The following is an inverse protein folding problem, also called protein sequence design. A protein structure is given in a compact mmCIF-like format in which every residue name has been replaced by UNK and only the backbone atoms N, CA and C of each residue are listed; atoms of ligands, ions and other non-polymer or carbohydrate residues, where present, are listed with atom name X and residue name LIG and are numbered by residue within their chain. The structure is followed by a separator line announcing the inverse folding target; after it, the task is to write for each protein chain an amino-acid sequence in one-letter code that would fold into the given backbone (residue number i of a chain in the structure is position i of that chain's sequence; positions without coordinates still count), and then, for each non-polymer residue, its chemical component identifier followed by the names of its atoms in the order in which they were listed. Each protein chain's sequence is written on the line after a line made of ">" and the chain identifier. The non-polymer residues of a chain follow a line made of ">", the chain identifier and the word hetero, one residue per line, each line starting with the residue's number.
data_IF_998188965365
#
_entry.id   IF_998188965365
#
_cell.length_a   1.000
_cell.length_b   1.000
_cell.length_c   1.000
_cell.angle_alpha   90.00
_cell.angle_beta   90.00
_cell.angle_gamma   90.00
#
_symmetry.space_group_name_H-M   'P 1'
#
loop_
_entity.id
_entity.type
_entity.pdbx_description
1 polymer ?
#
# COMPACT_ATOMS: atom_id res chain seq x y z
N UNK A 1 22.10 -14.41 -12.82
CA UNK A 1 22.02 -14.32 -11.15
C UNK A 1 23.12 -12.89 -10.41
N UNK A 2 23.20 -11.89 -11.04
CA UNK A 2 23.90 -10.32 -10.00
C UNK A 2 24.22 -10.75 -8.71
N UNK A 3 25.56 -10.28 -8.52
CA UNK A 3 26.05 -10.01 -7.16
C UNK A 3 25.37 -9.41 -6.23
N UNK A 4 24.56 -8.88 -6.88
CA UNK A 4 23.32 -7.67 -5.99
C UNK A 4 22.02 -8.45 -5.62
N UNK A 5 21.86 -9.48 -6.05
CA UNK A 5 20.45 -10.39 -5.57
C UNK A 5 21.41 -10.85 -4.05
N UNK A 6 22.07 -11.09 -4.31
CA UNK A 6 23.15 -11.90 -2.98
C UNK A 6 23.46 -11.06 -1.61
N UNK A 7 23.86 -9.71 -2.30
CA UNK A 7 23.43 -8.74 -1.28
C UNK A 7 22.10 -7.98 -0.88
N UNK A 8 20.93 -8.15 -1.09
CA UNK A 8 20.19 -8.13 -0.82
C UNK A 8 19.27 -9.17 0.36
N UNK A 9 19.91 -10.35 0.19
CA UNK A 9 19.59 -11.26 0.67
C UNK A 9 20.51 -11.45 2.23
N UNK A 10 21.65 -11.13 1.88
CA UNK A 10 22.38 -11.03 3.23
C UNK A 10 22.20 -10.16 3.67
N UNK A 11 21.52 -8.63 3.61
CA UNK A 11 21.41 -7.48 4.29
C UNK A 11 19.67 -8.03 5.00
N UNK A 12 18.60 -8.60 4.50
CA UNK A 12 17.85 -8.80 5.01
C UNK A 12 17.58 -9.95 5.92
N UNK A 13 18.56 -10.98 5.65
CA UNK A 13 18.95 -12.03 6.89
C UNK A 13 19.79 -11.32 7.91
N UNK A 14 20.57 -10.41 8.14
CA UNK A 14 20.94 -9.45 8.98
C UNK A 14 20.25 -8.64 10.14
N UNK A 15 19.11 -8.20 9.48
CA UNK A 15 17.91 -7.84 10.34
C UNK A 15 17.36 -8.81 10.99
N UNK A 16 16.97 -10.30 10.45
CA UNK A 16 16.30 -11.24 11.27
C UNK A 16 17.22 -11.94 12.02
N UNK A 17 18.45 -11.65 11.21
CA UNK A 17 19.93 -12.42 12.80
C UNK A 17 19.88 -11.32 13.68
N UNK A 18 19.78 -10.34 13.45
CA UNK A 18 20.15 -9.35 14.55
C UNK A 18 18.91 -9.21 15.93
N UNK A 19 17.90 -9.76 15.54
CA UNK A 19 16.91 -9.92 16.17
C UNK A 19 16.66 -11.24 17.06
N UNK A 20 17.26 -11.95 15.99
CA UNK A 20 17.15 -13.55 16.76
C UNK A 20 18.22 -13.78 17.85
N UNK A 21 19.49 -13.24 17.24
CA UNK A 21 21.20 -12.97 17.56
C UNK A 21 20.53 -12.05 19.00
N UNK A 22 20.23 -11.05 18.88
CA UNK A 22 19.52 -10.15 20.42
C UNK A 22 18.84 -11.76 21.23
N UNK A 23 17.87 -11.92 20.81
CA UNK A 23 17.14 -12.96 21.50
C UNK A 23 17.65 -14.10 22.12
N UNK A 24 18.37 -14.67 20.75
CA UNK A 24 19.43 -16.02 21.63
C UNK A 24 20.59 -15.70 22.49
N UNK A 25 21.06 -13.93 22.17
CA UNK A 25 22.38 -13.77 23.30
C UNK A 25 21.67 -13.72 24.83
N UNK A 26 20.13 -13.07 24.78
CA UNK A 26 19.58 -13.43 26.29
C UNK A 26 18.97 -14.54 26.77
N UNK A 27 19.17 -15.61 25.96
CA UNK A 27 18.59 -16.92 26.68
C UNK A 27 19.82 -17.83 27.74
N UNK A 28 21.01 -17.17 27.14
CA UNK A 28 22.14 -17.95 27.90
C UNK A 28 22.51 -17.35 29.17
N UNK A 29 21.27 -16.64 30.18
CA UNK A 29 21.68 -16.13 31.48
C UNK A 29 20.75 -16.35 32.37
N UNK A 30 20.53 -16.48 33.91
CA UNK A 30 19.94 -16.97 34.54
C UNK A 30 18.27 -15.58 34.93
N UNK A 31 18.73 -13.93 34.38
CA UNK A 31 18.51 -13.22 34.08
C UNK A 31 17.15 -13.39 33.13
N UNK A 32 17.80 -13.64 32.18
CA UNK A 32 16.99 -14.13 30.70
C UNK A 32 15.57 -15.15 30.88
N UNK A 33 15.84 -16.29 31.87
CA UNK A 33 14.92 -16.79 31.95
C UNK A 33 14.06 -16.39 32.71
N UNK A 34 14.13 -16.13 33.86
CA UNK A 34 13.49 -14.95 34.29
C UNK A 34 12.67 -13.47 33.81
N UNK A 35 13.13 -12.77 32.65
CA UNK A 35 12.65 -11.80 31.71
C UNK A 35 11.50 -13.03 30.74
N UNK A 36 11.92 -14.15 30.23
CA UNK A 36 11.06 -14.75 29.72
C UNK A 36 10.00 -15.19 30.10
N UNK A 37 9.85 -15.45 31.54
CA UNK A 37 8.59 -16.01 32.08
C UNK A 37 7.67 -14.84 32.39
N UNK A 38 7.86 -13.61 32.38
CA UNK A 38 7.11 -12.73 32.35
C UNK A 38 6.08 -12.73 30.97
N UNK A 39 6.01 -13.15 29.46
CA UNK A 39 5.67 -12.98 28.53
C UNK A 39 4.60 -14.49 28.69
N UNK A 40 3.24 -14.01 27.79
CA UNK A 40 2.00 -14.45 27.87
C UNK A 40 2.49 -15.71 27.01
N UNK A 41 1.58 -16.64 26.98
CA UNK A 41 1.48 -17.81 26.30
C UNK A 41 1.74 -17.07 24.84
N UNK A 42 3.01 -17.36 23.98
CA UNK A 42 2.55 -16.79 22.64
C UNK A 42 1.37 -17.27 21.95
N UNK A 43 0.71 -16.20 21.20
CA UNK A 43 -0.64 -16.82 20.76
C UNK A 43 -0.35 -16.94 18.87
N UNK A 44 -0.40 -17.70 18.79
CA UNK A 44 -0.14 -18.52 17.21
C UNK A 44 -1.50 -18.63 15.95
N UNK A 45 -1.38 -17.83 15.42
CA UNK A 45 -2.41 -17.81 14.30
C UNK A 45 -1.72 -17.91 13.06
N UNK A 46 -2.51 -18.53 11.68
CA UNK A 46 -2.64 -18.56 10.36
C UNK A 46 -3.49 -18.74 9.42
N UNK A 47 -2.94 -18.48 8.10
CA UNK A 47 -4.06 -19.23 7.38
C UNK A 47 -3.28 -20.21 6.37
N UNK A 48 -3.90 -20.92 5.56
CA UNK A 48 -3.49 -21.54 4.24
C UNK A 48 -4.89 -21.43 3.35
N UNK A 49 -4.28 -20.79 1.99
CA UNK A 49 -4.93 -20.54 0.83
C UNK A 49 -4.81 -20.95 -0.49
N UNK A 50 -5.85 -21.38 -1.01
CA UNK A 50 -5.56 -21.90 -2.51
C UNK A 50 -6.36 -20.59 -3.39
N UNK A 51 -5.89 -19.94 -4.13
CA UNK A 51 -6.12 -18.49 -4.81
C UNK A 51 -5.75 -19.15 -6.79
N UNK A 52 -6.42 -19.00 -7.60
CA UNK A 52 -6.64 -18.85 -8.71
C UNK A 52 -7.62 -17.70 -9.66
N UNK A 53 -6.80 -17.25 -10.60
CA UNK A 53 -7.93 -16.37 -11.49
C UNK A 53 -7.55 -16.28 -12.49
N UNK A 54 -8.48 -15.88 -14.03
CA UNK A 54 -7.84 -15.67 -15.20
C UNK A 54 -8.14 -14.65 -15.97
N UNK A 55 -7.63 -14.28 -17.00
CA UNK A 55 -8.16 -13.02 -17.61
C UNK A 55 -9.14 -13.84 -18.67
N UNK A 56 -10.11 -12.31 -18.76
CA UNK A 56 -11.75 -12.79 -19.39
C UNK A 56 -11.36 -12.42 -20.93
N UNK A 57 -10.15 -12.02 -21.09
CA UNK A 57 -9.57 -11.65 -22.74
C UNK A 57 -8.14 -11.98 -22.54
N UNK A 58 -8.13 -12.30 -23.95
CA UNK A 58 -6.82 -12.15 -24.33
C UNK A 58 -5.40 -11.17 -23.75
N UNK A 59 -4.22 -10.94 -23.53
CA UNK A 59 -3.33 -10.21 -23.04
C UNK A 59 -2.16 -10.88 -24.04
N UNK A 60 -1.41 -10.18 -25.15
CA UNK A 60 -0.34 -11.13 -25.77
C UNK A 60 1.08 -10.89 -25.10
N UNK A 61 1.30 -9.92 -24.10
CA UNK A 61 2.27 -9.96 -23.02
C UNK A 61 2.24 -10.82 -21.84
N UNK A 62 0.91 -11.50 -21.59
CA UNK A 62 0.83 -11.81 -20.19
C UNK A 62 0.23 -13.33 -20.37
N UNK A 63 0.62 -14.55 -19.37
CA UNK A 63 0.28 -15.79 -19.28
C UNK A 63 -1.53 -15.15 -19.11
N UNK A 64 -2.49 -16.58 -19.61
CA UNK A 64 -3.86 -16.46 -19.35
C UNK A 64 -4.41 -16.37 -18.11
N UNK A 65 -3.71 -16.68 -16.99
CA UNK A 65 -3.94 -17.01 -15.19
C UNK A 65 -3.49 -15.74 -14.93
N UNK A 66 -4.31 -14.85 -14.29
CA UNK A 66 -3.79 -13.84 -13.30
C UNK A 66 -3.13 -13.55 -11.92
N UNK A 67 -3.82 -14.73 -11.82
CA UNK A 67 -3.33 -15.52 -10.33
C UNK A 67 -3.15 -16.68 -10.14
N UNK A 68 -2.14 -17.82 -9.96
CA UNK A 68 -2.09 -18.56 -9.28
C UNK A 68 -1.11 -18.97 -8.09
N UNK A 69 -2.08 -19.38 -7.15
CA UNK A 69 -1.01 -19.70 -5.58
C UNK A 69 -1.57 -20.25 -4.53
N UNK A 70 -0.01 -20.86 -3.76
CA UNK A 70 -0.75 -21.80 -2.45
C UNK A 70 -0.16 -20.74 -1.82
N UNK A 71 -0.70 -20.19 -0.38
CA UNK A 71 0.07 -19.16 0.40
C UNK A 71 -0.15 -20.17 2.03
N UNK A 72 1.13 -20.22 2.53
CA UNK A 72 0.63 -20.45 4.22
C UNK A 72 1.23 -18.75 4.97
N UNK A 73 0.44 -18.56 5.60
CA UNK A 73 0.71 -17.67 6.35
C UNK A 73 0.80 -18.08 7.96
N UNK A 74 1.76 -17.56 8.60
CA UNK A 74 1.64 -17.27 9.96
C UNK A 74 1.85 -16.06 10.63
N UNK A 75 1.36 -16.01 11.91
CA UNK A 75 1.90 -14.88 12.74
C UNK A 75 2.15 -15.82 14.34
N UNK A 76 2.94 -15.02 14.75
CA UNK A 76 3.03 -15.32 16.21
C UNK A 76 3.27 -13.66 16.64
N UNK A 77 2.28 -13.69 17.87
CA UNK A 77 2.86 -12.42 19.05
C UNK A 77 2.72 -13.03 20.27
N UNK A 78 3.37 -12.16 20.81
CA UNK A 78 3.53 -12.31 22.73
C UNK A 78 3.87 -10.82 23.40
N UNK A 79 3.59 -10.78 24.66
CA UNK A 79 3.55 -9.67 25.34
C UNK A 79 3.70 -9.93 27.01
N UNK A 80 4.50 -8.64 27.24
CA UNK A 80 4.59 -8.57 28.75
C UNK A 80 4.32 -7.28 29.38
N UNK A 81 4.36 -6.96 30.46
CA UNK A 81 4.02 -5.85 30.71
C UNK A 81 3.97 -4.32 30.29
N UNK A 82 5.32 -3.74 29.36
CA UNK A 82 5.40 -2.99 28.33
C UNK A 82 5.96 -3.15 27.16
N UNK A 83 6.34 -4.27 26.61
CA UNK A 83 7.20 -4.80 25.59
C UNK A 83 5.82 -5.92 24.72
N UNK A 84 5.61 -5.48 23.67
CA UNK A 84 4.83 -6.39 22.58
C UNK A 84 5.06 -6.96 21.78
N UNK A 85 5.52 -8.63 21.11
CA UNK A 85 6.70 -8.65 20.07
C UNK A 85 5.71 -9.72 19.00
N UNK A 86 5.59 -8.65 18.38
CA UNK A 86 5.01 -9.91 16.60
C UNK A 86 5.88 -10.29 15.45
N UNK A 87 5.53 -11.39 15.24
CA UNK A 87 5.78 -11.86 13.85
C UNK A 87 4.93 -12.15 12.88
N UNK A 88 4.75 -11.75 11.45
CA UNK A 88 3.98 -12.50 10.61
C UNK A 88 4.76 -12.66 9.54
N UNK A 89 4.58 -13.62 8.96
CA UNK A 89 5.12 -13.71 7.22
C UNK A 89 4.66 -15.26 6.16
N UNK A 90 4.57 -15.05 5.29
CA UNK A 90 4.05 -15.42 4.37
C UNK A 90 5.11 -16.12 3.10
N UNK A 91 4.36 -17.44 2.83
CA UNK A 91 4.94 -18.48 2.35
C UNK A 91 4.20 -18.89 1.25
N UNK A 92 4.61 -18.48 0.17
CA UNK A 92 3.59 -19.12 -1.08
C UNK A 92 4.42 -19.78 -2.43
N UNK A 93 3.90 -20.54 -2.97
CA UNK A 93 3.58 -21.18 -4.32
C UNK A 93 3.22 -20.55 -5.42
N UNK A 94 4.33 -19.17 -6.24
CA UNK A 94 3.54 -18.35 -7.36
C UNK A 94 3.78 -19.07 -8.49
N UNK A 95 2.66 -19.58 -9.05
CA UNK A 95 2.10 -20.42 -10.06
C UNK A 95 2.33 -19.77 -11.51
N UNK A 96 2.29 -18.40 -11.45
CA UNK A 96 2.82 -17.26 -12.87
C UNK A 96 4.36 -17.59 -13.09
N UNK A 97 4.73 -16.98 -11.70
CA UNK A 97 6.51 -16.86 -11.68
C UNK A 97 7.16 -18.46 -11.74
N UNK A 98 6.51 -19.70 -10.98
CA UNK A 98 6.84 -20.90 -10.94
C UNK A 98 7.66 -20.84 -9.91
N UNK A 99 7.54 -20.29 -9.07
CA UNK A 99 8.54 -20.19 -7.75
C UNK A 99 8.01 -20.03 -6.31
N UNK A 100 8.68 -20.42 -5.68
CA UNK A 100 8.30 -20.57 -3.85
C UNK A 100 9.05 -18.67 -3.58
N UNK A 101 7.90 -18.25 -2.87
CA UNK A 101 8.02 -16.67 -2.46
C UNK A 101 7.82 -16.79 -1.39
N UNK A 102 8.66 -16.16 0.03
CA UNK A 102 8.76 -15.19 0.63
C UNK A 102 8.22 -13.62 1.27
N UNK A 103 7.52 -13.62 2.10
CA UNK A 103 7.56 -12.01 2.71
C UNK A 103 7.51 -12.34 3.99
N UNK A 104 8.11 -10.84 4.78
CA UNK A 104 8.10 -10.90 6.07
C UNK A 104 6.97 -9.60 6.14
N UNK A 105 5.70 -9.54 6.50
CA UNK A 105 5.07 -8.87 6.64
C UNK A 105 4.97 -7.94 7.87
N UNK A 106 5.38 -8.31 8.50
CA UNK A 106 5.37 -7.81 10.60
C UNK A 106 6.61 -8.35 10.73
N UNK A 107 7.31 -8.00 11.40
CA UNK A 107 8.85 -8.18 12.62
C UNK A 107 9.05 -7.03 13.23
N UNK A 108 8.27 -7.17 14.36
CA UNK A 108 8.65 -5.80 14.94
C UNK A 108 8.49 -5.71 17.01
N UNK A 109 9.15 -5.20 17.53
CA UNK A 109 9.08 -4.66 18.90
C UNK A 109 8.31 -3.44 19.12
N UNK A 110 7.40 -3.72 19.91
CA UNK A 110 6.25 -2.80 20.48
C UNK A 110 6.77 -2.39 21.90
N UNK A 111 6.99 -0.96 22.71
CA UNK A 111 7.38 -0.95 23.85
C UNK A 111 6.65 0.43 24.22
N UNK A 112 6.14 0.42 25.89
CA UNK A 112 5.37 1.74 25.99
C UNK A 112 6.16 1.79 27.23
N UNK A 113 7.34 2.45 27.37
CA UNK A 113 8.07 3.30 28.49
C UNK A 113 7.59 3.77 29.39
N UNK A 114 6.65 4.90 29.11
CA UNK A 114 5.80 5.75 29.84
C UNK A 114 4.28 5.70 29.26
N UNK A 115 3.20 5.94 30.35
CA UNK A 115 1.56 6.38 29.31
C UNK A 115 1.34 7.15 28.43
N UNK A 116 2.69 8.08 28.49
CA UNK A 116 2.44 9.37 27.30
C UNK A 116 3.58 8.97 25.92
N UNK A 117 4.16 7.90 25.98
CA UNK A 117 5.01 7.09 25.23
C UNK A 117 4.74 5.54 24.43
N UNK A 118 4.47 5.64 23.41
CA UNK A 118 4.35 4.06 22.60
C UNK A 118 5.90 4.38 21.48
N UNK A 119 6.43 3.21 21.34
CA UNK A 119 7.56 3.07 20.57
C UNK A 119 7.58 1.88 19.96
N UNK A 120 7.49 1.47 18.34
CA UNK A 120 7.38 0.28 17.73
C UNK A 120 8.84 0.48 16.59
N UNK A 121 9.58 -0.42 16.50
CA UNK A 121 10.54 -0.35 15.96
C UNK A 121 10.94 -2.27 14.66
N UNK A 122 10.90 -2.15 14.05
CA UNK A 122 11.09 -3.29 12.60
C UNK A 122 10.11 -2.85 11.63
N UNK A 123 9.90 -4.10 11.28
CA UNK A 123 9.65 -4.46 9.67
C UNK A 123 7.67 -4.13 10.25
N UNK A 124 6.97 -3.00 9.99
CA UNK A 124 5.39 -2.64 9.88
C UNK A 124 4.68 -2.34 9.13
N UNK A 125 3.30 -2.28 8.93
CA UNK A 125 2.40 -1.89 7.81
C UNK A 125 2.18 -0.68 8.43
N UNK A 126 2.08 0.43 8.21
CA UNK A 126 1.91 1.81 8.33
C UNK A 126 0.81 2.06 7.84
N UNK A 127 -0.32 2.75 8.30
CA UNK A 127 -1.12 3.89 7.54
C UNK A 127 -1.87 5.00 8.53
N UNK A 128 -1.89 5.94 7.39
CA UNK A 128 -2.59 7.67 7.79
C UNK A 128 -3.54 8.10 6.78
N UNK A 129 -3.86 9.17 7.09
CA UNK A 129 -4.98 9.78 6.27
C UNK A 129 -6.18 8.75 7.04
N UNK A 130 -7.41 9.72 5.92
CA UNK A 130 -8.33 9.79 6.23
C UNK A 130 -9.53 8.85 4.82
N UNK A 131 -8.34 8.87 4.18
CA UNK A 131 -9.07 8.11 2.33
C UNK A 131 -9.51 6.88 2.25
N UNK A 132 -10.07 6.34 2.08
CA UNK A 132 -10.83 4.68 1.92
C UNK A 132 -10.11 3.94 0.67
N UNK A 133 -10.27 4.43 -0.38
CA UNK A 133 -9.40 3.94 -1.59
C UNK A 133 -8.69 4.85 -2.28
N UNK A 134 -8.35 6.30 -1.54
CA UNK A 134 -7.56 7.04 -2.66
C UNK A 134 -6.47 7.78 -1.32
N UNK A 135 -5.33 7.86 -1.49
CA UNK A 135 -4.15 7.96 -0.47
C UNK A 135 -3.43 9.27 -0.73
N UNK A 136 -3.88 10.02 0.36
CA UNK A 136 -3.32 11.88 0.03
C UNK A 136 -2.06 12.16 1.22
N UNK A 137 -2.56 11.73 2.47
CA UNK A 137 -1.31 12.16 3.54
C UNK A 137 -1.12 10.34 4.17
N UNK A 138 -1.25 9.32 3.21
CA UNK A 138 -1.05 8.07 3.80
C UNK A 138 0.35 7.82 2.44
N UNK A 139 1.66 8.09 3.00
CA UNK A 139 2.80 7.85 2.31
C UNK A 139 3.64 6.57 2.63
N UNK A 140 2.88 5.93 3.13
CA UNK A 140 3.79 4.22 3.35
C UNK A 140 3.20 3.70 2.47
N UNK A 141 4.09 2.55 2.41
CA UNK A 141 4.28 1.93 0.86
C UNK A 141 2.94 0.96 0.51
N UNK A 142 1.93 0.76 -0.50
CA UNK A 142 1.21 0.28 -0.97
C UNK A 142 2.04 -0.66 -2.48
N UNK A 143 0.78 -2.24 -2.09
CA UNK A 143 1.66 -3.09 -3.05
C UNK A 143 0.00 -2.87 -3.89
N UNK A 144 0.41 -2.40 -5.10
CA UNK A 144 -0.70 -2.10 -6.15
C UNK A 144 -0.77 -3.63 -7.27
N UNK A 145 0.36 -4.33 -7.12
CA UNK A 145 0.37 -5.87 -8.16
C UNK A 145 -0.68 -6.80 -6.87
N UNK A 146 -1.05 -6.47 -5.92
CA UNK A 146 -1.38 -7.62 -5.41
C UNK A 146 -2.94 -7.49 -5.30
N UNK A 147 -2.97 -5.52 -4.95
CA UNK A 147 -4.63 -5.17 -5.40
C UNK A 147 -5.18 -5.39 -6.86
N UNK A 148 -4.70 -5.37 -7.68
CA UNK A 148 -5.09 -5.78 -9.20
C UNK A 148 -4.93 -6.94 -9.42
N UNK A 149 -4.39 -8.02 -8.96
CA UNK A 149 -4.20 -9.59 -9.38
C UNK A 149 -5.50 -9.93 -9.02
N UNK A 150 -6.69 -9.25 -7.46
CA UNK A 150 -7.50 -9.86 -6.57
C UNK A 150 -6.49 -10.42 -5.76
N UNK A 151 -5.18 -10.59 -5.41
CA UNK A 151 -5.57 -10.59 -3.75
C UNK A 151 -6.18 -10.07 -2.47
N UNK A 152 -5.97 -10.66 -1.30
CA UNK A 152 -6.70 -9.47 -0.08
C UNK A 152 -6.51 -8.66 0.03
N UNK A 153 -7.50 -7.33 0.10
CA UNK A 153 -7.72 -6.43 0.44
C UNK A 153 -6.78 -5.79 1.75
N UNK A 154 -5.83 -6.60 2.59
CA UNK A 154 -4.65 -6.79 3.50
C UNK A 154 -3.55 -6.23 2.57
N UNK A 155 -3.38 -7.25 1.64
CA UNK A 155 -2.33 -6.98 1.01
C UNK A 155 -1.84 -5.55 0.10
N UNK A 156 -3.03 -4.75 -0.12
CA UNK A 156 -2.99 -3.52 -0.67
C UNK A 156 -1.70 -2.49 0.16
N UNK A 157 -1.38 -2.93 1.23
CA UNK A 157 -0.70 -1.93 2.62
C UNK A 157 0.97 -3.13 2.17
N UNK A 158 1.36 -2.39 1.93
CA UNK A 158 2.65 -3.49 2.30
C UNK A 158 3.88 -2.66 3.75
N UNK A 159 4.44 -3.07 4.03
CA UNK A 159 5.43 -3.23 5.35
C UNK A 159 6.67 -2.22 4.89
N UNK A 160 6.80 -1.27 5.82
CA UNK A 160 8.69 -0.91 5.81
C UNK A 160 9.26 -0.89 6.74
N UNK A 161 10.34 -1.02 6.57
CA UNK A 161 11.63 -1.06 8.13
C UNK A 161 11.72 0.39 8.58
N UNK A 162 11.14 0.53 9.73
CA UNK A 162 11.38 1.93 10.64
C UNK A 162 10.93 1.79 12.23
N UNK A 163 10.82 2.84 12.53
CA UNK A 163 11.07 3.33 14.19
C UNK A 163 9.62 4.11 13.93
N UNK A 164 9.07 4.00 14.73
CA UNK A 164 7.52 4.86 14.82
C UNK A 164 7.70 5.22 16.30
N UNK A 165 7.63 6.71 16.73
CA UNK A 165 7.55 7.07 18.01
C UNK A 165 6.17 7.87 18.12
N UNK A 166 5.45 7.59 19.29
CA UNK A 166 3.74 8.13 19.47
C UNK A 166 4.31 8.91 20.72
N UNK A 167 3.63 10.12 20.42
CA UNK A 167 3.43 10.74 21.96
C UNK A 167 1.94 10.88 22.44
N UNK A 168 1.25 11.01 23.35
CA UNK A 168 -0.15 11.40 23.64
C UNK A 168 0.26 12.77 25.01
N UNK A 169 -0.85 13.21 24.56
CA UNK A 169 -1.48 14.30 25.62
C UNK A 169 -2.56 14.96 25.42
N UNK A 170 -3.11 15.46 26.52
CA UNK A 170 -4.58 15.68 26.43
C UNK A 170 -4.49 17.17 25.40
N UNK A 171 -3.11 18.07 24.82
CA UNK A 171 -3.37 18.84 23.85
C UNK A 171 -3.27 18.67 22.85
N UNK A 172 -2.50 17.28 22.56
CA UNK A 172 -1.75 17.55 21.24
C UNK A 172 -1.55 16.11 21.29
N UNK A 173 -1.59 15.05 20.34
CA UNK A 173 -0.86 13.93 19.78
C UNK A 173 -0.11 13.93 18.96
N UNK A 174 1.36 13.23 19.01
CA UNK A 174 2.15 13.17 17.84
C UNK A 174 2.45 11.81 17.29
N UNK A 175 3.00 11.36 16.38
CA UNK A 175 3.19 10.64 15.29
C UNK A 175 4.81 10.79 14.82
N UNK A 176 5.97 10.35 14.98
CA UNK A 176 6.94 10.38 13.89
C UNK A 176 7.20 8.84 13.69
N UNK A 177 7.80 8.58 12.80
CA UNK A 177 8.50 7.49 11.57
C UNK A 177 9.32 7.62 11.23
N UNK A 178 10.68 7.09 11.58
CA UNK A 178 11.72 6.95 10.67
C UNK A 178 12.13 5.91 10.02
N UNK A 179 12.08 5.89 8.57
CA UNK A 179 12.54 4.92 7.81
C UNK A 179 13.38 4.65 7.81
N UNK A 180 14.89 3.86 7.67
CA UNK A 180 16.63 4.32 7.44
C UNK A 180 16.89 4.00 5.83
N UNK A 181 15.60 3.41 5.22
CA UNK A 181 16.29 3.31 3.52
C UNK A 181 15.07 3.38 3.30
N UNK A 182 14.72 3.82 2.21
CA UNK A 182 13.29 3.98 0.98
C UNK A 182 12.90 2.72 0.89
N UNK A 183 11.23 2.67 0.88
CA UNK A 183 10.80 1.67 0.49
C UNK A 183 9.81 1.93 -0.77
N UNK A 184 9.52 2.15 -1.88
CA UNK A 184 8.79 1.88 -3.08
C UNK A 184 7.69 1.41 -2.34
N UNK A 185 6.47 1.67 -3.43
CA UNK A 185 5.29 0.76 -3.81
C UNK A 185 6.07 -0.04 -4.26
N UNK A 186 5.09 -1.11 -4.44
CA UNK A 186 5.06 -2.74 -5.36
C UNK A 186 4.14 -2.35 -6.27
N UNK A 187 4.28 -1.26 -7.61
CA UNK A 187 3.92 -0.62 -8.01
C UNK A 187 3.86 -1.90 -9.27
N UNK A 188 3.20 -1.71 -10.66
CA UNK A 188 2.93 -2.71 -11.74
C UNK A 188 4.47 -2.61 -12.29
N UNK A 189 5.10 -3.39 -12.64
CA UNK A 189 6.22 -4.03 -13.64
C UNK A 189 6.40 -4.56 -15.16
N UNK A 190 5.13 -4.85 -15.52
CA UNK A 190 4.92 -5.85 -16.38
C UNK A 190 4.86 -7.21 -15.73
N UNK A 191 5.14 -7.75 -14.57
CA UNK A 191 5.48 -8.77 -14.02
C UNK A 191 4.30 -10.05 -14.10
N UNK A 192 3.23 -9.11 -13.63
CA UNK A 192 1.71 -9.77 -13.53
C UNK A 192 1.19 -9.47 -14.38
N UNK A 193 1.13 -7.89 -14.67
CA UNK A 193 -0.03 -7.23 -15.42
C UNK A 193 0.74 -6.16 -16.65
N UNK A 194 0.04 -6.01 -17.77
CA UNK A 194 0.58 -5.38 -19.07
C UNK A 194 0.68 -4.05 -18.74
N UNK A 195 1.61 -3.27 -18.97
CA UNK A 195 1.70 -1.94 -18.96
C UNK A 195 1.88 -0.76 -19.83
N UNK A 196 1.31 0.14 -20.21
CA UNK A 196 1.87 0.83 -21.39
C UNK A 196 3.15 1.52 -21.28
N UNK A 197 4.08 1.48 -21.77
CA UNK A 197 4.97 1.91 -22.18
C UNK A 197 4.98 3.40 -23.06
N UNK A 198 5.45 4.86 -22.37
CA UNK A 198 5.15 5.38 -22.93
C UNK A 198 6.29 6.04 -23.96
N UNK A 199 7.60 5.55 -23.47
CA UNK A 199 8.50 5.55 -24.23
C UNK A 199 8.25 4.94 -25.60
N UNK A 200 7.98 3.69 -25.53
CA UNK A 200 7.95 2.75 -26.94
C UNK A 200 6.68 2.74 -27.39
N UNK A 201 5.50 3.86 -26.61
CA UNK A 201 4.18 3.95 -27.07
C UNK A 201 3.58 3.00 -27.32
N UNK A 202 3.93 1.59 -26.68
CA UNK A 202 2.75 0.49 -26.97
C UNK A 202 2.71 -0.09 -25.37
N UNK A 203 2.06 -1.28 -25.71
CA UNK A 203 1.75 -2.02 -24.20
C UNK A 203 3.06 -2.90 -24.53
N UNK A 204 3.36 -3.25 -22.78
CA UNK A 204 5.04 -4.03 -22.54
C UNK A 204 4.37 -4.87 -21.29
N UNK A 205 5.15 -6.37 -20.95
CA UNK A 205 4.62 -7.16 -20.26
C UNK A 205 5.98 -8.11 -19.66
N UNK A 206 5.64 -9.08 -19.31
CA UNK A 206 6.67 -10.02 -18.54
C UNK A 206 7.90 -10.00 -19.83
N UNK A 207 8.39 -9.97 -20.95
CA UNK A 207 8.78 -9.93 -21.60
C UNK A 207 9.81 -8.69 -22.38
N UNK A 208 9.13 -7.43 -21.34
CA UNK A 208 9.77 -6.35 -21.14
C UNK A 208 9.63 -5.89 -20.18
N UNK A 209 9.89 -6.54 -18.65
CA UNK A 209 9.61 -5.41 -17.19
C UNK A 209 10.25 -4.40 -17.30
N UNK A 210 9.53 -3.47 -16.38
CA UNK A 210 10.34 -1.79 -15.81
C UNK A 210 11.06 -2.22 -15.64
N UNK A 211 12.50 -0.90 -16.49
CA UNK A 211 13.62 -1.13 -15.50
C UNK A 211 13.71 0.00 -14.56
N UNK A 212 13.90 0.20 -13.50
CA UNK A 212 14.01 0.97 -12.54
C UNK A 212 14.93 0.96 -11.65
N UNK A 213 15.71 2.08 -11.01
CA UNK A 213 16.79 2.27 -9.54
C UNK A 213 15.88 2.77 -8.44
N UNK A 214 16.07 1.98 -7.80
CA UNK A 214 15.54 2.15 -6.50
C UNK A 214 16.61 2.83 -5.37
N UNK A 215 16.34 4.28 -4.30
CA UNK A 215 16.97 4.75 -3.87
C UNK A 215 17.54 3.51 -2.41
N UNK A 216 18.56 3.18 -2.15
CA UNK A 216 18.88 2.01 -1.20
C UNK A 216 20.13 2.26 -0.49
N UNK A 217 20.62 3.68 -0.19
CA UNK A 217 21.60 3.67 0.46
C UNK A 217 21.09 3.99 1.94
N UNK A 218 21.34 3.00 2.92
CA UNK A 218 21.14 3.24 4.77
C UNK A 218 21.50 4.19 4.91
N UNK A 219 20.29 5.29 5.72
CA UNK A 219 20.54 6.50 6.11
C UNK A 219 20.42 8.10 5.35
N UNK A 220 21.22 7.49 4.12
CA UNK A 220 21.31 8.68 3.18
C UNK A 220 20.13 8.78 2.34
N UNK A 221 19.19 7.58 2.13
CA UNK A 221 17.97 7.43 1.41
C UNK A 221 17.14 7.41 2.65
N UNK A 222 16.82 7.86 3.50
CA UNK A 222 15.54 7.96 4.63
C UNK A 222 14.63 8.71 3.90
N UNK A 223 13.59 8.03 5.20
CA UNK A 223 12.45 8.93 4.62
C UNK A 223 12.11 9.02 6.41
N UNK A 224 11.37 10.02 6.43
CA UNK A 224 11.00 10.93 7.75
C UNK A 224 8.96 11.39 7.60
N UNK A 225 8.57 10.98 8.45
CA UNK A 225 7.09 10.99 8.44
C UNK A 225 6.89 11.70 9.74
N UNK A 226 5.58 12.85 9.75
CA UNK A 226 5.30 13.33 10.95
C UNK A 226 3.47 13.52 10.87
N UNK A 227 3.29 12.86 12.05
CA UNK A 227 1.76 13.74 12.13
C UNK A 227 1.01 14.27 13.59
N UNK A 228 0.88 15.52 13.57
CA UNK A 228 0.30 15.57 14.32
C UNK A 228 -1.33 15.98 14.65
N UNK A 229 -1.69 15.25 15.49
CA UNK A 229 -3.47 15.06 15.33
C UNK A 229 -3.93 15.29 16.92
N UNK A 230 -5.36 16.37 16.50
CA UNK A 230 -6.04 16.22 17.87
C UNK A 230 -7.86 16.30 17.88
N UNK A 231 -8.01 15.24 18.58
CA UNK A 231 -10.04 15.46 18.80
C UNK A 231 -10.50 16.62 19.06
N UNK A 232 -10.68 17.62 18.30
CA UNK A 232 -11.79 18.67 18.85
C UNK A 232 -13.27 18.53 19.12
N UNK A 233 -14.03 18.47 20.03
CA UNK A 233 -15.25 17.88 19.97
C UNK A 233 -15.49 16.53 19.24
N UNK A 234 -16.14 16.49 18.48
CA UNK A 234 -16.58 15.10 17.92
C UNK A 234 -16.12 14.94 16.43
N UNK A 235 -14.78 16.19 16.01
CA UNK A 235 -13.88 15.90 14.74
C UNK A 235 -12.41 15.90 15.06
N UNK A 236 -11.98 15.26 14.12
CA UNK A 236 -9.98 14.27 14.29
C UNK A 236 -9.98 15.48 13.05
N UNK A 237 -8.72 16.11 13.93
CA UNK A 237 -7.69 17.49 13.19
C UNK A 237 -6.51 16.83 12.70
N UNK A 238 -6.10 16.42 11.58
CA UNK A 238 -4.60 16.22 11.92
C UNK A 238 -3.72 17.20 10.62
N UNK A 239 -2.28 17.68 11.05
CA UNK A 239 -1.42 17.32 10.15
C UNK A 239 -0.62 16.50 9.59
N UNK A 240 -0.15 16.79 8.91
CA UNK A 240 1.26 15.84 8.49
C UNK A 240 2.04 16.29 7.58
N UNK A 241 3.56 15.59 7.37
CA UNK A 241 4.62 15.91 7.12
C UNK A 241 5.17 14.84 6.20
N UNK A 242 5.90 14.68 5.15
CA UNK A 242 6.72 13.83 4.83
C UNK A 242 7.75 13.88 4.41
N UNK A 243 8.81 13.19 4.23
CA UNK A 243 10.67 13.99 3.18
C UNK A 243 11.13 12.93 2.88
N UNK A 244 11.05 12.47 1.44
CA UNK A 244 11.99 11.03 0.97
C UNK A 244 11.48 11.23 -0.48
N UNK A 245 10.92 9.97 -1.02
CA UNK A 245 11.04 9.87 -2.58
C UNK A 245 9.16 9.94 -2.86
N UNK A 246 8.87 10.05 -4.49
CA UNK A 246 7.70 9.64 -4.66
C UNK A 246 7.86 8.25 -4.53
N UNK A 247 6.60 7.68 -4.42
CA UNK A 247 6.40 6.16 -4.05
C UNK A 247 6.20 4.94 -5.51
N UNK A 248 6.07 5.51 -6.05
CA UNK A 248 6.53 5.04 -7.63
C UNK A 248 7.13 5.99 -8.45
N UNK A 249 7.61 5.07 -9.59
CA UNK A 249 8.47 5.98 -10.29
C UNK A 249 8.18 7.39 -11.11
N UNK A 250 8.71 8.02 -10.61
CA UNK A 250 8.34 9.23 -10.33
C UNK A 250 8.99 10.49 -11.55
N UNK A 251 10.38 9.46 -12.10
CA UNK A 251 11.40 10.66 -13.22
C UNK A 251 11.76 9.44 -13.95
N UNK A 252 12.72 9.53 -15.13
CA UNK A 252 13.06 8.98 -16.39
C UNK A 252 14.29 10.01 -16.19
N UNK A 253 15.65 8.78 -15.73
CA UNK A 253 16.84 8.75 -15.71
C UNK A 253 17.19 8.66 -17.58
N UNK A 254 18.43 9.90 -18.10
CA UNK A 254 19.12 9.93 -18.80
C UNK A 254 18.84 8.50 -20.18
N UNK A 255 19.12 7.43 -20.00
CA UNK A 255 19.22 6.19 -20.56
C UNK A 255 17.96 5.52 -20.37
N UNK A 256 16.57 6.04 -19.86
CA UNK A 256 15.23 5.43 -19.98
C UNK A 256 15.05 5.02 -18.86
N UNK A 257 15.84 4.61 -18.00
CA UNK A 257 15.69 3.99 -16.67
C UNK A 257 14.66 4.50 -15.54
N UNK A 258 13.42 4.16 -15.18
CA UNK A 258 12.78 4.68 -13.84
C UNK A 258 13.21 5.26 -12.55
N UNK A 259 13.04 6.26 -12.29
CA UNK A 259 13.60 6.88 -10.97
C UNK A 259 12.87 6.90 -9.79
N UNK A 260 13.10 7.54 -8.77
CA UNK A 260 12.35 7.97 -7.26
C UNK A 260 12.71 9.33 -7.55
N UNK A 261 12.34 10.15 -7.59
CA UNK A 261 12.91 11.81 -7.33
C UNK A 261 12.27 11.80 -6.23
N UNK A 262 13.46 12.98 -5.25
CA UNK A 262 13.21 13.26 -3.78
C UNK A 262 11.98 14.22 -3.63
N UNK A 263 11.20 14.35 -2.92
CA UNK A 263 9.54 14.50 -2.31
C UNK A 263 9.56 14.75 -0.89
N UNK A 264 8.96 15.83 -0.71
CA UNK A 264 8.47 16.66 0.77
C UNK A 264 7.03 16.88 0.30
N UNK A 265 5.91 16.00 1.42
CA UNK A 265 4.35 16.41 1.64
C UNK A 265 4.66 17.07 2.59
N UNK A 266 3.30 18.08 2.39
CA UNK A 266 2.94 18.99 3.85
C UNK A 266 1.03 18.79 3.43
N UNK A 267 0.52 18.32 4.61
CA UNK A 267 -1.04 17.40 4.15
C UNK A 267 -1.68 18.29 5.50
N UNK A 268 -3.05 18.28 5.55
CA UNK A 268 -3.95 18.49 6.77
C UNK A 268 -5.07 17.59 6.16
N UNK A 269 -6.04 17.07 7.56
CA UNK A 269 -7.34 16.59 7.51
C UNK A 269 -8.33 16.90 8.80
N UNK A 270 -9.45 16.42 8.22
CA UNK A 270 -10.98 16.86 9.04
C UNK A 270 -11.61 15.51 8.62
N UNK A 271 -11.44 14.62 9.76
CA UNK A 271 -12.92 14.02 10.00
C UNK A 271 -13.81 13.95 11.28
N UNK A 272 -14.71 13.71 10.79
CA UNK A 272 -16.16 13.74 11.64
C UNK A 272 -17.67 13.32 11.17
N UNK A 273 -18.04 13.44 12.18
CA UNK A 273 -19.70 13.35 12.13
C UNK A 273 -20.38 14.16 11.23
N UNK A 274 -21.15 14.26 10.11
CA UNK A 274 -21.88 14.80 9.18
C UNK A 274 -23.05 14.01 9.09
N UNK A 275 -24.24 14.50 8.41
CA UNK A 275 -25.75 14.28 7.86
C UNK A 275 -25.95 12.97 8.10
N UNK A 276 -25.45 12.39 9.84
CA UNK A 276 -25.95 11.14 10.02
C UNK A 276 -25.21 9.77 9.22
N UNK A 277 -23.66 10.30 9.06
CA UNK A 277 -22.53 9.18 8.40
C UNK A 277 -21.32 10.04 8.91
N UNK A 278 -20.33 9.53 8.39
CA UNK A 278 -18.68 10.16 8.83
C UNK A 278 -18.52 10.93 7.47
N UNK A 279 -17.98 12.14 7.39
CA UNK A 279 -17.66 12.72 6.63
C UNK A 279 -15.84 13.04 7.04
N UNK A 280 -15.17 13.45 5.48
CA UNK A 280 -13.85 13.78 6.02
C UNK A 280 -13.30 14.35 4.55
N UNK A 281 -12.13 14.71 4.87
CA UNK A 281 -11.55 16.44 3.84
C UNK A 281 -10.18 16.38 4.19
N UNK A 282 -9.43 16.28 3.19
CA UNK A 282 -7.80 16.22 3.07
C UNK A 282 -7.43 16.65 1.75
N UNK A 283 -6.77 17.70 2.13
CA UNK A 283 -5.26 18.55 1.40
C UNK A 283 -3.88 18.00 1.48
N UNK A 284 -2.89 18.06 0.63
CA UNK A 284 -1.28 17.77 0.43
C UNK A 284 -1.21 18.34 -1.05
N UNK A 285 0.18 19.17 -0.41
CA UNK A 285 0.89 19.47 -1.39
C UNK A 285 2.02 18.62 -1.56
N UNK A 286 2.33 18.34 -2.57
CA UNK A 286 3.22 17.57 -3.25
C UNK A 286 4.45 18.56 -3.64
N UNK A 287 5.58 18.45 -2.93
CA UNK A 287 6.55 19.09 -3.52
C UNK A 287 7.54 18.25 -4.36
N UNK A 288 7.76 18.55 -5.49
CA UNK A 288 9.06 17.82 -6.24
C UNK A 288 9.61 18.43 -6.30
N UNK A 289 11.24 18.11 -5.15
CA UNK A 289 12.56 18.85 -4.97
C UNK A 289 13.35 18.90 -6.04
N UNK A 290 13.45 18.20 -7.11
CA UNK A 290 14.32 18.00 -8.04
C UNK A 290 14.28 19.12 -9.17
N UNK A 291 12.23 19.31 -9.58
CA UNK A 291 12.17 20.26 -10.57
C UNK A 291 10.90 20.65 -9.75
N UNK A 292 11.26 21.66 -9.19
CA UNK A 292 10.68 22.81 -8.43
C UNK A 292 9.92 23.93 -9.21
N UNK A 293 10.09 23.61 -10.66
CA UNK A 293 9.38 25.30 -11.46
C UNK A 293 8.80 24.15 -12.65
N UNK A 294 9.02 23.04 -12.92
CA UNK A 294 8.09 22.11 -13.63
C UNK A 294 8.55 21.92 -15.05
N UNK A 295 10.08 22.19 -15.11
CA UNK A 295 10.62 22.70 -16.36
C UNK A 295 11.11 21.09 -17.14
N UNK A 296 11.52 19.96 -16.10
CA UNK A 296 12.38 18.98 -16.54
C UNK A 296 10.65 17.98 -16.33
N UNK A 297 10.31 17.62 -17.69
CA UNK A 297 9.19 16.41 -18.31
C UNK A 297 9.49 15.33 -18.06
N UNK A 298 10.58 15.05 -17.64
CA UNK A 298 11.25 13.54 -17.14
C UNK A 298 11.45 13.74 -15.28
N UNK A 299 10.38 14.48 -14.44
CA UNK A 299 10.13 14.37 -13.70
C UNK A 299 9.03 14.95 -13.06
N UNK A 300 7.93 14.08 -12.17
CA UNK A 300 6.64 14.73 -11.60
C UNK A 300 6.88 15.90 -11.15
N UNK A 301 5.81 16.81 -11.97
CA UNK A 301 5.62 18.10 -11.19
C UNK A 301 5.33 18.13 -9.91
N UNK A 302 5.36 19.44 -9.17
CA UNK A 302 4.96 19.74 -7.47
C UNK A 302 3.35 19.77 -8.23
N UNK A 303 2.69 18.54 -6.88
CA UNK A 303 0.74 18.58 -7.17
C UNK A 303 0.30 19.62 -6.22
N UNK A 304 -1.08 19.85 -6.22
CA UNK A 304 -2.07 19.61 -4.63
C UNK A 304 -3.03 18.73 -4.98
N UNK A 305 -3.12 18.03 -4.11
CA UNK A 305 -4.19 16.98 -3.84
C UNK A 305 -5.27 17.31 -2.88
N UNK A 306 -6.61 16.92 -3.49
CA UNK A 306 -7.67 17.15 -2.72
C UNK A 306 -8.41 16.27 -2.48
N UNK A 307 -8.77 15.78 -1.20
CA UNK A 307 -10.36 14.32 -0.98
C UNK A 307 -11.15 15.16 -0.16
N UNK A 308 -12.63 14.97 -1.04
CA UNK A 308 -13.49 14.85 0.11
C UNK A 308 -14.16 13.58 0.18
N UNK A 309 -14.67 13.33 1.34
CA UNK A 309 -15.30 11.74 1.34
C UNK A 309 -16.36 11.82 2.27
N UNK A 310 -17.17 10.98 1.93
CA UNK A 310 -18.70 10.46 2.95
C UNK A 310 -19.23 8.95 2.94
N UNK A 311 -19.19 8.69 4.37
CA UNK A 311 -19.33 7.04 4.46
C UNK A 311 -20.45 7.16 5.41
N UNK A 312 -21.52 6.06 5.44
CA UNK A 312 -22.47 5.92 5.74
C UNK A 312 -23.50 4.41 5.91
N UNK A 313 -23.93 3.94 6.94
CA UNK A 313 -25.29 2.73 6.90
C UNK A 313 -26.19 3.45 5.86
N UNK A 314 -26.42 2.67 4.68
CA UNK A 314 -27.47 3.24 3.87
C UNK A 314 -28.74 3.24 3.97
N UNK A 315 -28.72 1.82 4.19
CA UNK A 315 -29.73 0.53 5.00
C UNK A 315 -29.27 -0.58 5.61
N UNK A 316 -30.14 -1.02 6.92
CA UNK A 316 -29.64 -2.03 7.20
C UNK A 316 -28.53 -3.23 7.05
N UNK A 317 -27.18 -3.25 7.57
CA UNK A 317 -25.99 -4.14 7.17
C UNK A 317 -25.92 -3.79 5.19
N UNK A 318 -26.15 -2.41 4.96
CA UNK A 318 -25.55 -1.96 3.95
C UNK A 318 -24.87 -0.53 4.03
N UNK A 319 -23.13 -0.53 4.45
CA UNK A 319 -23.20 0.41 4.25
C UNK A 319 -22.47 0.89 2.74
N UNK A 320 -22.13 2.21 2.72
CA UNK A 320 -21.81 2.66 1.77
C UNK A 320 -20.45 3.98 1.51
N UNK A 321 -19.79 4.39 1.01
CA UNK A 321 -18.76 5.11 0.82
C UNK A 321 -18.40 6.00 -0.38
N UNK A 322 -18.24 7.07 -0.47
CA UNK A 322 -17.91 7.87 -1.64
C UNK A 322 -16.92 9.29 -1.45
N UNK A 323 -16.22 8.84 -2.69
CA UNK A 323 -15.07 9.94 -2.94
C UNK A 323 -14.50 10.89 -3.42
N UNK A 324 -14.59 12.15 -3.36
CA UNK A 324 -14.19 12.82 -4.96
C UNK A 324 -12.57 12.99 -4.16
N UNK A 325 -11.85 12.74 -5.25
CA UNK A 325 -10.37 13.12 -5.30
C UNK A 325 -9.94 14.18 -6.79
N UNK A 326 -9.29 15.26 -6.54
CA UNK A 326 -8.59 15.92 -7.25
C UNK A 326 -7.04 16.23 -7.34
N UNK A 327 -6.63 15.74 -8.28
CA UNK A 327 -4.77 15.72 -8.47
C UNK A 327 -4.82 17.42 -9.30
N UNK A 328 -4.17 18.20 -9.07
CA UNK A 328 -3.37 19.16 -9.57
C UNK A 328 -2.00 19.59 -9.78
N UNK A 329 -1.70 19.64 -11.09
CA UNK A 329 -0.11 19.65 -11.66
C UNK A 329 0.05 21.02 -11.39
N UNK A 330 1.09 21.59 -10.70
CA UNK A 330 1.31 22.48 -10.18
C UNK A 330 2.46 23.26 -11.41
N UNK A 331 2.77 24.01 -11.95
CA UNK A 331 4.01 24.76 -13.11
C UNK A 331 3.37 24.29 -14.28
N UNK A 332 1.81 23.75 -14.64
CA UNK A 332 1.46 23.08 -15.94
C UNK A 332 1.90 24.39 -17.12
N UNK A 333 2.14 25.04 -17.16
CA UNK A 333 2.54 25.92 -18.47
C UNK A 333 3.86 25.24 -18.60
N UNK A 334 5.03 25.59 -17.58
CA UNK A 334 6.44 24.72 -18.05
C UNK A 334 6.52 23.71 -18.33
N UNK A 335 5.57 22.46 -17.48
CA UNK A 335 5.93 21.08 -18.27
C UNK A 335 4.97 20.88 -19.84
N UNK A 336 4.09 21.80 -20.27
CA UNK A 336 3.51 22.11 -21.21
C UNK A 336 4.46 22.14 -22.18
N UNK A 337 5.36 23.06 -22.19
CA UNK A 337 6.16 23.78 -23.23
C UNK A 337 7.41 22.64 -23.47
N UNK A 338 7.25 22.07 -22.33
CA UNK A 338 8.89 20.89 -22.27
C UNK A 338 8.45 19.38 -22.79
N UNK A 339 6.76 19.43 -22.44
CA UNK A 339 6.81 17.84 -22.80
C UNK A 339 6.81 17.45 -24.32
N UNK A 340 7.53 16.35 -24.83
CA UNK A 340 7.77 16.03 -26.13
C UNK A 340 6.84 14.80 -26.13
N UNK A 341 6.24 14.52 -25.30
CA UNK A 341 5.83 13.28 -25.48
C UNK A 341 4.14 13.41 -26.39
N UNK A 342 3.30 12.36 -26.98
CA UNK A 342 2.31 11.84 -27.17
C UNK A 342 1.25 12.58 -26.84
N UNK A 343 1.07 12.21 -25.07
CA UNK A 343 0.10 11.86 -24.10
C UNK A 343 0.61 12.49 -22.92
N UNK A 344 -0.18 14.17 -23.07
CA UNK A 344 0.83 15.30 -22.21
C UNK A 344 -0.70 14.71 -20.86
N UNK A 345 -0.04 14.65 -19.10
CA UNK A 345 -0.47 15.04 -18.41
C UNK A 345 -1.81 16.09 -18.25
N UNK A 346 -2.71 15.76 -17.67
CA UNK A 346 -3.85 16.66 -18.03
C UNK A 346 -3.57 17.62 -16.29
N UNK A 347 -4.01 19.21 -16.40
CA UNK A 347 -3.43 20.05 -15.56
C UNK A 347 -4.46 19.74 -14.05
N UNK A 348 -5.63 18.81 -14.65
CA UNK A 348 -6.52 18.79 -13.63
C UNK A 348 -7.39 17.07 -13.43
N UNK A 349 -6.51 16.09 -12.92
CA UNK A 349 -7.46 15.11 -12.93
C UNK A 349 -8.62 14.89 -11.74
N UNK A 350 -9.56 14.23 -12.46
CA UNK A 350 -10.64 13.85 -11.58
C UNK A 350 -10.65 12.74 -11.09
N UNK A 351 -11.30 12.47 -9.69
CA UNK A 351 -11.30 10.66 -9.92
C UNK A 351 -12.75 10.65 -8.59
N UNK A 352 -13.54 9.87 -8.81
CA UNK A 352 -14.82 9.49 -7.87
C UNK A 352 -14.62 8.26 -7.84
N UNK A 353 -14.45 7.82 -6.25
CA UNK A 353 -14.79 6.35 -5.92
C UNK A 353 -16.19 6.19 -5.15
N UNK A 354 -16.40 4.67 -5.11
CA UNK A 354 -17.51 3.85 -4.62
C UNK A 354 -17.17 3.00 -4.24
N UNK A 355 -17.57 2.66 -3.22
CA UNK A 355 -17.33 1.28 -1.92
C UNK A 355 -19.16 0.85 -1.65
N UNK A 356 -19.25 -0.38 -1.67
CA UNK A 356 -20.36 -0.51 -1.27
C UNK A 356 -20.11 -2.26 -0.42
N UNK A 357 -20.84 -2.29 0.85
CA UNK A 357 -20.68 -3.62 1.28
C UNK A 357 -21.85 -3.97 2.41
N UNK A 358 -22.49 -4.99 1.93
CA UNK A 358 -23.93 -5.69 2.48
C UNK A 358 -23.49 -7.31 3.28
N UNK A 359 -23.87 -7.02 3.96
CA UNK A 359 -23.89 -8.36 5.00
C UNK A 359 -25.14 -8.52 4.98
N UNK A 360 -25.48 -10.17 4.72
CA UNK A 360 -26.47 -11.34 4.82
C UNK A 360 -26.24 -12.37 5.59
N UNK A 361 -27.46 -13.37 5.61
CA UNK A 361 -27.04 -14.92 5.90
C UNK A 361 -26.53 -14.48 7.52
N UNK A 362 -26.59 -13.69 8.28
CA UNK A 362 -25.91 -13.42 9.53
C UNK A 362 -24.96 -13.17 9.70
N UNK A 363 -24.35 -11.96 8.60
CA UNK A 363 -22.83 -11.84 8.38
C UNK A 363 -22.19 -12.75 7.97
N UNK A 364 -22.92 -14.24 7.36
CA UNK A 364 -21.83 -15.41 6.76
C UNK A 364 -21.43 -15.00 5.29
N UNK A 365 -22.29 -13.81 4.85
CA UNK A 365 -22.13 -13.79 3.52
C UNK A 365 -21.79 -12.56 3.49
N UNK A 366 -20.98 -11.74 2.64
CA UNK A 366 -20.82 -10.46 2.47
C UNK A 366 -20.11 -9.96 0.87
N UNK A 367 -20.88 -9.53 0.52
CA UNK A 367 -21.16 -8.61 -0.51
C UNK A 367 -20.65 -7.03 -0.63
N UNK A 368 -19.19 -7.05 -1.60
CA UNK A 368 -18.73 -5.74 -1.86
C UNK A 368 -18.26 -5.55 -3.60
N UNK A 369 -18.68 -4.34 -3.68
CA UNK A 369 -18.32 -3.62 -4.95
C UNK A 369 -17.17 -2.40 -4.10
N UNK A 370 -16.21 -1.87 -4.68
CA UNK A 370 -14.78 -1.24 -4.96
C UNK A 370 -15.26 -0.42 -6.17
N UNK A 371 -15.05 0.65 -7.01
CA UNK A 371 -14.86 1.41 -7.99
C UNK A 371 -14.12 2.50 -7.63
N UNK A 372 -13.70 2.86 -9.41
CA UNK A 372 -12.88 4.01 -9.58
C UNK A 372 -13.50 4.37 -10.67
N UNK A 373 -13.79 6.05 -11.06
CA UNK A 373 -14.45 6.47 -12.52
C UNK A 373 -13.53 7.55 -12.20
N UNK A 374 -12.85 7.75 -13.28
CA UNK A 374 -12.44 9.29 -13.67
C UNK A 374 -12.66 9.75 -14.85
N UNK A 375 -13.48 10.82 -14.62
CA UNK A 375 -14.00 11.52 -16.13
C UNK A 375 -12.92 12.28 -17.15
N UNK A 376 -11.66 13.05 -16.22
CA UNK A 376 -10.65 13.45 -16.84
C UNK A 376 -9.77 12.30 -17.92
N UNK A 377 -9.78 11.37 -17.60
CA UNK A 377 -9.14 9.83 -18.40
C UNK A 377 -9.63 9.28 -19.24
N UNK A 378 -11.05 9.04 -18.81
CA UNK A 378 -12.08 8.45 -19.01
C UNK A 378 -12.37 6.73 -19.23
N UNK A 379 -11.76 6.74 -18.24
CA UNK A 379 -11.20 5.83 -17.44
C UNK A 379 -12.22 4.66 -15.98
N UNK A 380 -12.11 3.66 -16.12
CA UNK A 380 -12.67 2.71 -15.05
C UNK A 380 -12.01 1.82 -14.33
N UNK A 381 -12.08 1.59 -13.21
CA UNK A 381 -12.10 0.15 -12.35
C UNK A 381 -13.24 -0.37 -11.62
N UNK A 382 -13.21 -1.60 -11.73
CA UNK A 382 -14.70 -2.13 -10.72
C UNK A 382 -13.59 -3.40 -10.13
N UNK A 383 -14.05 -3.55 -8.67
CA UNK A 383 -14.11 -4.74 -7.93
C UNK A 383 -14.74 -5.43 -7.48
N UNK A 384 -15.88 -6.17 -7.93
CA UNK A 384 -16.90 -6.49 -7.19
C UNK A 384 -16.16 -8.02 -6.80
N UNK A 385 -16.78 -8.16 -5.38
CA UNK A 385 -16.06 -9.22 -4.54
C UNK A 385 -17.36 -10.14 -3.85
N UNK A 386 -17.72 -11.41 -3.52
CA UNK A 386 -18.76 -11.91 -2.56
C UNK A 386 -17.76 -12.92 -1.76
N UNK A 387 -18.08 -12.91 -0.53
CA UNK A 387 -17.19 -13.78 0.57
C UNK A 387 -18.20 -14.36 1.28
N UNK A 388 -17.96 -15.71 1.26
CA UNK A 388 -18.85 -16.65 2.15
C UNK A 388 -18.13 -17.48 3.02
N UNK A 389 -18.63 -17.40 4.09
CA UNK A 389 -17.78 -17.98 5.55
C UNK A 389 -18.80 -18.96 5.77
N UNK A 390 -18.28 -20.64 4.87
CA UNK A 390 -18.64 -21.39 5.42
C UNK A 390 -18.52 -22.63 6.60
N UNK A 391 -17.62 -22.01 7.76
CA UNK A 391 -17.60 -22.28 9.05
C UNK A 391 -16.80 -20.88 9.53
N UNK A 392 -16.40 -20.99 11.16
CA UNK A 392 -15.09 -19.64 11.53
C UNK A 392 -14.25 -20.00 10.82
N UNK A 393 -13.54 -21.30 10.26
CA UNK A 393 -12.57 -21.31 9.86
C UNK A 393 -12.10 -21.19 8.20
N UNK A 394 -13.04 -21.82 7.46
CA UNK A 394 -12.95 -21.87 6.71
C UNK A 394 -13.97 -20.85 5.62
N UNK A 395 -13.41 -19.69 4.84
CA UNK A 395 -13.94 -18.83 3.81
C UNK A 395 -13.86 -19.10 2.35
N UNK A 396 -14.37 -18.72 1.72
CA UNK A 396 -14.37 -18.47 0.17
C UNK A 396 -14.52 -17.58 -0.47
N UNK A 397 -13.74 -16.67 -1.22
CA UNK A 397 -14.07 -15.67 -2.20
C UNK A 397 -13.82 -15.72 -3.21
N UNK A 398 -14.99 -15.23 -3.96
CA UNK A 398 -14.78 -14.86 -5.59
C UNK A 398 -15.06 -13.59 -5.82
N UNK A 399 -14.18 -13.47 -6.80
CA UNK A 399 -14.42 -11.61 -7.14
C UNK A 399 -13.69 -11.32 -8.67
N UNK A 400 -13.97 -10.20 -9.37
CA UNK A 400 -13.66 -9.51 -10.89
C UNK A 400 -12.75 -8.23 -10.29
N UNK A 401 -11.77 -8.18 -11.00
CA UNK A 401 -11.06 -6.78 -11.24
C UNK A 401 -11.52 -6.68 -13.21
N UNK A 402 -12.15 -5.51 -12.97
CA UNK A 402 -12.58 -5.22 -14.36
C UNK A 402 -11.74 -3.86 -14.49
N UNK A 403 -11.37 -3.51 -16.00
CA UNK A 403 -10.88 -2.30 -16.39
C UNK A 403 -11.18 -1.99 -17.32
N UNK A 404 -11.57 -0.36 -17.28
CA UNK A 404 -11.93 0.10 -18.64
C UNK A 404 -11.85 1.50 -18.82
N UNK A 405 -11.71 1.82 -20.04
CA UNK A 405 -10.95 2.99 -20.76
C UNK A 405 -10.83 2.91 -22.22
N UNK A 406 -11.04 4.65 -22.77
CA UNK A 406 -11.18 4.66 -23.87
C UNK A 406 -9.79 5.24 -24.62
N UNK A 407 -8.85 5.19 -23.26
CA UNK A 407 -7.44 5.38 -23.73
C UNK A 407 -6.19 4.51 -23.31
N UNK A 408 -5.43 3.72 -23.74
CA UNK A 408 -4.74 2.96 -23.28
C UNK A 408 -3.07 3.43 -22.50
N UNK A 409 -3.20 4.64 -22.30
CA UNK A 409 -1.74 5.33 -21.64
C UNK A 409 -2.58 5.76 -20.31
N UNK A 410 -3.69 5.79 -19.98
CA UNK A 410 -4.61 6.30 -18.86
C UNK A 410 -4.31 4.76 -17.86
N UNK A 411 -4.69 5.52 -16.56
CA UNK A 411 -4.05 4.95 -15.08
C UNK A 411 -5.34 3.55 -15.19
N UNK A 412 -6.30 3.00 -15.53
CA UNK A 412 -7.05 2.42 -15.42
C UNK A 412 -7.61 1.85 -17.09
N UNK A 413 -7.04 2.93 -18.04
CA UNK A 413 -6.99 2.37 -19.50
C UNK A 413 -6.23 1.55 -20.29
N UNK A 414 -4.76 1.23 -19.44
CA UNK A 414 -3.88 0.62 -19.83
C UNK A 414 -4.15 -1.12 -19.33
N UNK A 415 -4.81 -1.48 -18.23
CA UNK A 415 -4.98 -3.07 -17.68
C UNK A 415 -6.59 -3.57 -18.27
N UNK A 416 -6.87 -2.66 -19.39
CA UNK A 416 -8.07 -3.49 -20.14
C UNK A 416 -7.94 -5.25 -20.30
N UNK A 417 -7.01 -5.65 -20.89
CA UNK A 417 -6.60 -6.95 -21.00
C UNK A 417 -6.52 -7.80 -19.58
N UNK A 418 -6.03 -7.18 -18.82
CA UNK A 418 -5.87 -7.80 -17.45
C UNK A 418 -7.02 -8.06 -16.75
N UNK A 419 -8.59 -7.57 -17.11
CA UNK A 419 -9.71 -7.73 -16.59
C UNK A 419 -9.86 -9.26 -16.16
N UNK A 420 -10.03 -9.45 -14.97
CA UNK A 420 -9.84 -10.87 -14.56
C UNK A 420 -11.33 -11.35 -13.67
N UNK A 421 -10.96 -12.56 -13.53
CA UNK A 421 -11.98 -13.31 -12.41
C UNK A 421 -11.15 -14.16 -11.34
N UNK A 422 -11.51 -14.25 -10.22
CA UNK A 422 -10.29 -15.19 -9.31
C UNK A 422 -11.46 -15.80 -8.30
N UNK A 423 -10.95 -17.05 -7.65
CA UNK A 423 -11.41 -17.53 -6.40
C UNK A 423 -10.51 -17.43 -5.54
N UNK A 424 -10.83 -17.84 -4.34
CA UNK A 424 -9.41 -17.84 -3.19
C UNK A 424 -10.53 -18.77 -2.21
N UNK A 425 -9.90 -19.88 -1.79
CA UNK A 425 -10.54 -20.59 -0.36
C UNK A 425 -9.49 -20.78 0.96
N UNK A 426 -9.46 -20.29 1.75
CA UNK A 426 -9.02 -20.09 3.01
C UNK A 426 -9.61 -20.71 4.23
N UNK A 427 -8.44 -21.67 4.47
CA UNK A 427 -8.80 -22.35 6.40
C UNK A 427 -7.82 -21.58 6.90
N UNK A 428 -8.16 -21.03 7.98
CA UNK A 428 -7.47 -20.05 9.44
C UNK A 428 -7.66 -21.28 10.28
N UNK A 429 -7.28 -20.83 11.16
CA UNK A 429 -5.90 -21.66 12.51
C UNK A 429 -5.79 -20.97 13.38
#
# INVERSE_FOLDING_TARGET
>A
MSAFAWVKIRLRVFSCLLVTGLVLSLANSSLAASFWDRFSTPEVHGFLEGRSGCRTQPDPHEKESSVLETRLQGELSTQADFVQIKYKGDLWYDGILEQTLYDTREAWIFLRPATFLDITAGRQVLTWGTGDLVFLNDLFPKDWQSFFIGRDTEYLKAPSDSVKISSFSDFLNADFVFTPCFTSDRFITGKYISYWDGAAGRHAGNESELNYDTPNQWFTDAEYSARLYQTVGAYELAGYGYSGFWKNPGGIASMGEHVFPRLQVYGTSIRGPVAGGIGNIEVAYYNSIEDLAGRDPNINNSEVRYLVGFAREIARDLNGSVQYYVEQLLDYQNYRKKFEGSHPRDELRHVLTLQLTKLLMNQNLELCLAGYWSPSDRDAYLHPKIIYKWTDHLKQAVGANIFAGQRDYTMFGQYKADTNVYTALRYSF
#
